data_IF_354487232819
#
_entry.id   IF_354487232819
#
_cell.length_a   1.000
_cell.length_b   1.000
_cell.length_c   1.000
_cell.angle_alpha   90.00
_cell.angle_beta   90.00
_cell.angle_gamma   90.00
#
_symmetry.space_group_name_H-M   'P 1'
#
loop_
_entity.id
_entity.type
_entity.pdbx_description
1 polymer ?
#
# COMPACT_ATOMS: atom_id res chain seq x y z
N UNK A 1 -0.74 -0.65 -24.26
CA UNK A 1 -0.80 -1.44 -23.38
C UNK A 1 -2.20 -0.94 -22.12
N UNK A 2 -3.42 -1.25 -22.65
CA UNK A 2 -4.26 -0.83 -21.51
C UNK A 2 -4.82 -2.12 -20.53
N UNK A 3 -4.90 -1.98 -19.36
CA UNK A 3 -5.74 -2.76 -18.06
C UNK A 3 -4.90 -3.71 -17.81
N UNK A 4 -3.43 -3.28 -17.81
CA UNK A 4 -2.36 -4.34 -16.70
C UNK A 4 -2.59 -3.76 -14.95
N UNK A 5 -2.94 -4.73 -14.09
CA UNK A 5 -2.51 -4.30 -13.16
C UNK A 5 -1.16 -5.29 -12.26
N UNK A 6 -0.27 -4.93 -11.97
CA UNK A 6 1.04 -5.66 -11.15
C UNK A 6 1.06 -5.87 -9.78
N UNK A 7 0.81 -7.46 -9.75
CA UNK A 7 0.91 -7.66 -8.23
C UNK A 7 2.39 -7.93 -8.27
N UNK A 8 2.91 -7.55 -6.68
CA UNK A 8 4.24 -7.61 -6.39
C UNK A 8 4.40 -8.32 -4.98
N UNK A 9 5.69 -8.87 -5.04
CA UNK A 9 5.72 -9.27 -3.49
C UNK A 9 6.59 -8.49 -2.54
N UNK A 10 6.68 -8.42 -1.32
CA UNK A 10 7.43 -7.64 -0.42
C UNK A 10 8.96 -7.70 -1.10
N UNK A 11 9.65 -8.05 -2.11
CA UNK A 11 11.03 -7.53 -2.56
C UNK A 11 10.76 -7.05 -3.67
N UNK A 12 9.98 -6.94 -4.14
CA UNK A 12 9.19 -5.98 -5.50
C UNK A 12 9.06 -4.54 -5.21
N UNK A 13 8.16 -4.89 -4.11
CA UNK A 13 7.49 -3.54 -3.46
C UNK A 13 8.27 -2.33 -2.77
N UNK A 14 8.37 -0.90 -3.61
CA UNK A 14 8.52 -0.02 -2.85
C UNK A 14 7.62 1.12 -3.43
N UNK A 15 7.52 2.18 -2.18
CA UNK A 15 6.76 3.47 -2.99
C UNK A 15 7.20 4.35 -3.82
N UNK A 16 8.74 4.52 -4.03
CA UNK A 16 8.71 5.22 -5.14
C UNK A 16 9.16 4.68 -6.69
N UNK A 17 8.53 3.26 -6.83
CA UNK A 17 8.05 2.14 -7.88
C UNK A 17 6.77 2.83 -7.81
N UNK A 18 6.28 2.60 -7.17
CA UNK A 18 4.73 2.84 -6.85
C UNK A 18 4.54 3.75 -7.68
N UNK A 19 5.14 4.92 -7.12
CA UNK A 19 4.81 6.47 -7.71
C UNK A 19 5.22 6.65 -8.92
N UNK A 20 6.40 6.19 -9.39
CA UNK A 20 6.53 6.31 -10.86
C UNK A 20 6.17 5.19 -11.82
N UNK A 21 5.27 4.26 -11.46
CA UNK A 21 4.06 3.49 -12.13
C UNK A 21 2.56 4.06 -12.53
N UNK A 22 2.52 5.05 -11.06
CA UNK A 22 1.41 5.93 -11.64
C UNK A 22 1.32 6.57 -12.57
N UNK A 23 2.45 7.76 -12.38
CA UNK A 23 2.71 8.90 -13.32
C UNK A 23 2.88 7.86 -15.20
N UNK A 24 3.10 6.54 -15.02
CA UNK A 24 2.91 5.75 -16.53
C UNK A 24 1.46 5.12 -16.73
N UNK A 25 0.80 5.42 -15.86
CA UNK A 25 -0.90 5.07 -15.75
C UNK A 25 -0.71 3.70 -15.49
N UNK A 26 0.27 3.05 -15.03
CA UNK A 26 0.03 1.26 -14.53
C UNK A 26 -0.09 1.18 -13.14
N UNK A 27 -1.45 0.60 -12.95
CA UNK A 27 -2.20 -0.25 -11.64
C UNK A 27 -0.93 -0.79 -11.16
N UNK A 28 -0.94 -1.29 -9.54
CA UNK A 28 0.34 -2.09 -9.30
C UNK A 28 -0.18 -2.35 -7.54
N UNK A 29 0.21 -2.97 -7.31
CA UNK A 29 -0.31 -3.18 -5.64
C UNK A 29 1.24 -4.43 -4.93
N UNK A 30 1.19 -4.46 -3.62
CA UNK A 30 2.08 -5.25 -3.28
C UNK A 30 1.82 -5.67 -1.75
N UNK A 31 2.22 -6.43 -0.84
CA UNK A 31 3.06 -6.19 0.00
C UNK A 31 3.68 -5.18 0.24
N UNK A 32 4.52 -4.50 1.04
CA UNK A 32 5.64 -4.08 1.53
C UNK A 32 5.94 -3.79 2.76
N UNK A 33 7.42 -3.99 2.66
CA UNK A 33 8.62 -4.52 4.24
C UNK A 33 8.50 -3.08 5.08
N UNK A 34 8.10 -2.84 6.31
CA UNK A 34 8.09 -1.60 6.79
C UNK A 34 9.04 -1.17 6.82
N UNK A 35 10.69 -1.94 7.10
CA UNK A 35 11.78 -1.51 6.78
C UNK A 35 12.17 -0.64 5.71
N UNK A 36 11.76 -0.38 4.53
CA UNK A 36 11.63 0.26 3.21
C UNK A 36 12.29 1.69 3.46
N UNK A 37 12.42 2.16 2.70
CA UNK A 37 12.74 3.87 3.14
C UNK A 37 11.71 4.38 2.36
N UNK A 38 11.30 5.20 3.33
CA UNK A 38 10.06 6.13 3.18
C UNK A 38 8.32 5.77 3.58
N UNK A 39 8.60 4.53 4.15
CA UNK A 39 7.63 4.13 4.68
C UNK A 39 6.91 4.72 5.99
N UNK A 40 5.92 4.85 5.94
CA UNK A 40 5.17 5.98 6.97
C UNK A 40 5.51 5.43 7.92
N UNK A 41 5.88 5.81 9.39
CA UNK A 41 6.16 6.04 10.50
C UNK A 41 5.09 6.03 11.66
N UNK A 42 4.53 6.75 11.12
CA UNK A 42 3.11 7.08 11.88
C UNK A 42 2.03 5.52 11.72
N UNK A 43 2.01 5.03 10.66
CA UNK A 43 1.40 3.35 10.47
C UNK A 43 1.81 2.17 11.45
N UNK A 44 3.55 2.59 11.42
CA UNK A 44 4.08 1.49 12.51
C UNK A 44 3.48 1.99 14.02
N UNK A 45 3.61 3.08 14.59
CA UNK A 45 3.38 3.49 15.44
C UNK A 45 2.16 3.85 16.49
N UNK A 46 0.99 4.07 15.18
CA UNK A 46 -0.53 3.82 15.45
C UNK A 46 -1.08 3.01 16.15
N UNK A 47 -2.59 2.89 17.01
CA UNK A 47 -2.72 2.22 17.97
C UNK A 47 -3.00 0.85 17.22
N UNK A 48 -2.94 -0.31 18.44
CA UNK A 48 -3.09 -1.63 17.77
C UNK A 48 -4.62 -2.10 17.71
N UNK A 49 -4.37 -2.58 16.55
CA UNK A 49 -5.56 -3.45 15.41
C UNK A 49 -6.09 -4.37 15.86
N UNK A 50 -7.25 -4.71 16.12
CA UNK A 50 -8.08 -6.16 16.11
C UNK A 50 -7.50 -6.69 15.48
N UNK A 51 -7.88 -8.26 15.06
CA UNK A 51 -8.15 -8.59 13.59
C UNK A 51 -9.02 -8.88 13.24
N UNK A 52 -8.63 -8.14 12.17
CA UNK A 52 -9.47 -7.81 10.70
C UNK A 52 -9.13 -6.34 10.60
N UNK A 53 -9.59 -5.27 11.58
CA UNK A 53 -8.96 -4.11 11.25
C UNK A 53 -8.37 -3.78 10.27
N UNK A 54 -7.93 -2.12 9.61
CA UNK A 54 -7.01 -1.85 9.03
C UNK A 54 -6.86 -0.52 9.29
N UNK A 55 -6.04 0.18 8.86
CA UNK A 55 -5.22 1.48 8.66
C UNK A 55 -5.13 1.74 7.33
N UNK A 56 -5.01 2.77 7.24
CA UNK A 56 -4.07 3.67 5.93
C UNK A 56 -4.18 4.61 5.95
N UNK A 57 -2.39 5.11 5.44
CA UNK A 57 -2.02 6.25 4.85
C UNK A 57 -1.89 6.71 3.30
N UNK A 58 -2.76 7.94 2.52
CA UNK A 58 -2.87 8.09 1.32
C UNK A 58 -1.88 9.24 0.95
N UNK A 59 -0.86 9.54 0.22
CA UNK A 59 -0.33 10.53 -0.72
C UNK A 59 -0.20 10.28 -1.76
N UNK A 60 -0.43 11.72 -2.48
CA UNK A 60 -0.41 11.23 -3.85
C UNK A 60 -0.74 10.05 -4.80
N UNK A 61 -2.42 9.73 -4.18
CA UNK A 61 -2.73 8.61 -4.88
C UNK A 61 -1.62 7.25 -4.75
N UNK A 62 -0.79 7.60 -3.78
CA UNK A 62 -0.38 5.75 -3.34
C UNK A 62 -0.51 5.76 -1.82
N UNK A 63 -1.42 4.73 -1.37
CA UNK A 63 -1.86 4.30 -0.64
C UNK A 63 -1.11 3.21 0.32
N UNK A 64 -0.66 3.04 1.91
CA UNK A 64 -0.01 2.34 2.72
C UNK A 64 -1.22 1.91 3.53
N UNK A 65 -1.40 0.51 3.19
CA UNK A 65 -2.22 -0.26 4.54
C UNK A 65 -1.42 -0.87 5.57
N UNK A 66 -1.93 -0.62 6.64
CA UNK A 66 -1.70 -1.75 8.11
C UNK A 66 -3.30 -2.11 7.85
N UNK A 67 -2.98 -3.84 7.73
CA UNK A 67 -3.95 -4.61 8.28
C UNK A 67 -4.12 -5.60 9.13
N UNK A 68 -4.43 -5.85 9.86
CA UNK A 68 -4.38 -7.09 11.23
C UNK A 68 -4.87 -8.73 10.08
N UNK A 69 -3.98 -9.30 10.52
CA UNK A 69 -4.63 -10.72 10.25
C UNK A 69 -4.15 -11.27 11.54
N UNK A 70 -3.22 -12.29 11.46
CA UNK A 70 -2.84 -12.87 12.88
C UNK A 70 -1.53 -11.98 13.70
N UNK A 71 -0.68 -11.32 12.43
CA UNK A 71 0.45 -10.59 12.27
C UNK A 71 -0.46 -9.29 11.22
N UNK A 72 0.56 -8.10 11.87
CA UNK A 72 0.70 -6.90 10.35
C UNK A 72 1.10 -7.21 9.83
N UNK A 73 -0.01 -6.64 8.53
CA UNK A 73 0.74 -6.85 6.92
C UNK A 73 0.38 -5.46 6.61
N UNK A 74 1.93 -5.18 6.00
CA UNK A 74 1.82 -4.00 5.03
C UNK A 74 1.41 -4.12 3.56
N UNK A 75 0.48 -3.34 3.14
CA UNK A 75 0.01 -3.06 1.43
C UNK A 75 0.62 -1.85 1.21
N UNK A 76 1.36 -1.83 -0.13
CA UNK A 76 1.18 -0.33 -0.98
C UNK A 76 0.23 -0.66 -2.28
N UNK A 77 0.08 0.29 -2.07
CA UNK A 77 -0.85 0.34 -3.64
C UNK A 77 -1.19 2.02 -4.38
N UNK A 78 -1.07 1.55 -5.66
CA UNK A 78 -1.42 3.23 -6.56
C UNK A 78 -2.81 2.67 -7.51
N UNK A 79 -3.49 1.52 -6.90
CA UNK A 79 -4.31 0.80 -7.62
C UNK A 79 -5.64 1.08 -7.08
N UNK A 80 -5.81 0.88 -5.86
CA UNK A 80 -6.84 1.24 -4.86
C UNK A 80 -6.79 3.02 -4.12
N UNK A 81 -7.43 3.19 -3.66
CA UNK A 81 -7.70 4.45 -2.78
C UNK A 81 -8.65 3.81 -1.66
N UNK A 82 -8.37 4.18 -0.60
CA UNK A 82 -9.16 3.33 0.28
C UNK A 82 -10.20 4.23 1.15
N UNK A 83 -9.83 5.57 0.02
CA UNK A 83 -10.85 6.79 0.99
C UNK A 83 -11.78 6.86 -0.11
N UNK A 84 -11.97 6.27 -1.61
CA UNK A 84 -12.64 6.55 -1.94
C UNK A 84 -13.57 5.19 -2.30
N UNK A 85 -14.66 4.87 -1.59
CA UNK A 85 -15.50 4.12 -2.07
C UNK A 85 -16.28 3.92 -3.15
N UNK A 86 -15.75 2.72 -4.39
CA UNK A 86 -16.28 2.30 -5.17
C UNK A 86 -17.55 1.81 -4.95
N UNK A 87 -18.59 1.96 -5.33
CA UNK A 87 -19.92 1.21 -5.94
C UNK A 87 -19.89 0.28 -6.23
#
# INVERSE_FOLDING_TARGET
MKNRQLFFDGYFTSLQLLYKLRRKKVSATGTIRSDRKYFPTKLKKGEELESGDYRYLTSNGVSVIKWMDKKEVFIASNYFDPAVENE
#
